data_IF_804644393767
#
_entry.id   IF_804644393767
#
_cell.length_a   1.000
_cell.length_b   1.000
_cell.length_c   1.000
_cell.angle_alpha   90.00
_cell.angle_beta   90.00
_cell.angle_gamma   90.00
#
_symmetry.space_group_name_H-M   'P 1'
#
loop_
_entity.id
_entity.type
_entity.pdbx_description
1 polymer ?
#
# COMPACT_ATOMS: atom_id res chain seq x y z
N UNK A 1 -18.47 10.16 -11.06
CA UNK A 1 -17.48 9.20 -10.46
C UNK A 1 -17.02 9.11 -8.68
N UNK A 2 -17.16 7.79 -7.69
CA UNK A 2 -17.62 8.15 -6.44
C UNK A 2 -15.75 7.59 -6.40
N UNK A 3 -15.54 9.29 -5.81
CA UNK A 3 -13.73 8.68 -5.38
C UNK A 3 -13.67 7.70 -4.67
N UNK A 4 -12.44 7.02 -4.20
CA UNK A 4 -12.44 5.98 -2.70
C UNK A 4 -12.59 6.86 -1.72
N UNK A 5 -12.99 6.73 -0.86
CA UNK A 5 -13.08 7.20 0.54
C UNK A 5 -11.77 6.83 1.41
N UNK A 6 -11.30 7.33 2.28
CA UNK A 6 -10.20 7.32 3.06
C UNK A 6 -10.40 6.18 4.18
N UNK A 7 -11.65 5.95 4.22
CA UNK A 7 -12.17 4.43 4.91
C UNK A 7 -12.08 2.94 4.15
N UNK A 8 -12.15 3.49 3.16
CA UNK A 8 -12.51 2.83 1.99
C UNK A 8 -10.96 2.55 1.51
N UNK A 9 -9.88 3.02 1.49
CA UNK A 9 -8.85 2.87 1.11
C UNK A 9 -7.80 2.29 2.51
N UNK A 10 -8.68 2.45 3.71
CA UNK A 10 -7.66 2.24 4.89
C UNK A 10 -8.67 0.76 5.11
N UNK A 11 -9.46 0.54 4.85
CA UNK A 11 -10.07 -1.18 5.08
C UNK A 11 -9.54 -1.90 3.93
N UNK A 12 -8.81 -1.44 1.97
CA UNK A 12 -8.14 -2.34 1.39
C UNK A 12 -6.80 -2.51 1.73
N UNK A 13 -5.74 -1.63 2.76
CA UNK A 13 -5.09 -1.69 3.01
C UNK A 13 -4.70 -2.72 4.29
N UNK A 14 -5.93 -2.70 4.73
CA UNK A 14 -5.95 -3.94 6.17
C UNK A 14 -5.87 -5.47 5.60
N UNK A 15 -6.92 -5.34 4.06
CA UNK A 15 -7.43 -6.31 3.42
C UNK A 15 -5.67 -6.95 2.70
N UNK A 16 -4.61 -6.26 2.45
CA UNK A 16 -3.34 -6.38 1.53
C UNK A 16 -2.64 -7.08 3.18
N UNK A 17 -2.34 -6.48 4.21
CA UNK A 17 -2.01 -6.85 5.52
C UNK A 17 -2.31 -7.58 5.84
N UNK A 18 -3.67 -8.46 6.15
CA UNK A 18 -4.14 -9.37 6.56
C UNK A 18 -3.72 -11.16 5.14
N UNK A 19 -3.57 -10.38 3.87
CA UNK A 19 -3.08 -11.56 3.12
C UNK A 19 -1.66 -11.61 3.14
N UNK A 20 -0.66 -10.61 3.70
CA UNK A 20 0.46 -10.34 4.06
C UNK A 20 1.20 -11.24 4.93
N UNK A 21 0.40 -11.52 5.99
CA UNK A 21 0.38 -11.66 7.30
C UNK A 21 1.64 -13.13 7.79
N UNK A 22 1.92 -14.11 6.40
CA UNK A 22 3.04 -14.83 6.33
C UNK A 22 3.92 -14.66 5.78
N UNK A 23 4.15 -13.46 4.86
CA UNK A 23 5.20 -12.74 4.09
C UNK A 23 6.48 -12.85 5.41
N UNK A 24 7.60 -12.73 4.74
CA UNK A 24 9.06 -12.92 5.26
C UNK A 24 9.19 -11.37 6.59
N UNK A 25 8.79 -10.26 5.45
CA UNK A 25 8.73 -8.85 5.81
C UNK A 25 7.50 -8.12 5.76
N UNK A 26 6.40 -8.28 6.37
CA UNK A 26 4.87 -8.46 6.15
C UNK A 26 4.63 -6.80 5.56
N UNK A 27 5.49 -6.02 6.50
CA UNK A 27 5.17 -4.71 6.61
C UNK A 27 5.83 -3.58 5.16
N UNK A 28 7.22 -4.68 4.57
CA UNK A 28 7.54 -4.31 3.26
C UNK A 28 6.95 -4.64 2.21
N UNK A 29 6.22 -5.52 2.51
CA UNK A 29 4.99 -6.27 1.28
C UNK A 29 4.14 -5.48 1.58
N UNK A 30 3.18 -5.52 2.25
CA UNK A 30 2.28 -4.25 2.07
C UNK A 30 2.54 -2.82 1.48
N UNK A 31 3.29 -2.25 1.70
CA UNK A 31 3.84 -0.76 1.31
C UNK A 31 4.81 -1.03 -0.25
N UNK A 32 5.44 -2.23 -0.57
CA UNK A 32 5.36 -2.28 -2.08
C UNK A 32 4.25 -2.48 -3.07
N UNK A 33 3.76 -3.58 -2.44
CA UNK A 33 1.81 -3.52 -2.94
C UNK A 33 1.33 -1.98 -3.54
N UNK A 34 1.09 -1.26 -2.11
CA UNK A 34 0.42 -0.32 -2.32
C UNK A 34 0.92 0.67 -3.12
N UNK A 35 2.49 0.75 -2.91
CA UNK A 35 2.97 1.78 -4.22
C UNK A 35 2.77 0.78 -5.73
N UNK A 36 2.81 -0.26 -5.89
CA UNK A 36 2.72 -0.65 -7.17
C UNK A 36 1.50 -0.73 -7.93
N UNK A 37 0.42 -0.92 -6.88
CA UNK A 37 -0.56 -0.54 -7.34
C UNK A 37 -2.26 0.15 -7.51
N UNK A 38 -1.33 1.09 -6.48
CA UNK A 38 -2.58 2.53 -6.48
C UNK A 38 -2.08 3.74 -6.88
N UNK A 39 -3.14 4.36 -7.87
CA UNK A 39 -2.69 5.97 -7.96
C UNK A 39 -2.12 6.42 -6.65
N UNK A 40 -0.98 7.80 -7.24
CA UNK A 40 -0.58 8.24 -6.13
C UNK A 40 -2.03 9.54 -5.82
N UNK A 41 -2.82 9.47 -6.13
CA UNK A 41 -3.87 10.47 -5.38
C UNK A 41 -4.56 9.22 -4.68
N UNK A 42 -4.80 8.10 -4.83
CA UNK A 42 -5.15 6.84 -3.54
C UNK A 42 -3.91 6.86 -2.62
N UNK A 43 -3.12 7.16 -2.44
CA UNK A 43 -1.90 7.38 -1.31
C UNK A 43 -2.14 8.65 -0.99
N UNK A 44 -2.36 9.36 -1.54
CA UNK A 44 -2.76 10.88 -1.39
C UNK A 44 -4.12 11.03 0.10
N UNK A 45 -4.92 10.29 -0.68
CA UNK A 45 -6.02 10.21 0.04
C UNK A 45 -5.85 9.75 1.51
N UNK A 46 -5.12 8.24 1.29
CA UNK A 46 -4.99 7.66 2.73
C UNK A 46 -4.31 8.71 3.47
N UNK A 47 -3.23 8.81 3.24
CA UNK A 47 -2.42 10.02 3.62
C UNK A 47 -2.48 10.79 4.93
N UNK A 48 -3.24 11.79 3.79
CA UNK A 48 -4.41 13.24 4.44
C UNK A 48 -5.29 13.27 4.74
N UNK A 49 -6.32 12.21 4.88
CA UNK A 49 -7.63 12.35 5.77
C UNK A 49 -7.18 11.21 7.15
N UNK A 50 -6.43 10.03 7.06
CA UNK A 50 -5.73 9.71 8.56
C UNK A 50 -6.22 8.01 8.78
N UNK A 51 -5.48 7.33 8.76
CA UNK A 51 -5.10 6.15 9.10
C UNK A 51 -6.34 5.59 10.71
N UNK A 52 -7.06 6.17 10.88
CA UNK A 52 -7.57 5.84 12.28
C UNK A 52 -8.35 4.54 12.50
N UNK A 53 -9.13 3.77 11.31
CA UNK A 53 -8.65 2.40 10.96
C UNK A 53 -7.43 0.99 10.65
N UNK A 54 -6.57 1.74 10.29
CA UNK A 54 -5.28 1.03 10.51
C UNK A 54 -5.27 -0.01 11.04
N UNK A 55 -5.13 -1.41 11.03
CA UNK A 55 -4.37 -2.63 11.62
C UNK A 55 -3.06 -1.94 11.65
N UNK A 56 -2.29 -2.77 12.85
CA UNK A 56 -0.84 -2.16 12.93
C UNK A 56 -0.02 -2.38 11.94
N UNK A 57 0.16 -3.16 10.95
CA UNK A 57 0.92 -3.22 9.88
C UNK A 57 0.77 -2.76 8.77
N UNK A 58 -0.41 -2.52 8.68
CA UNK A 58 -0.98 -1.59 7.34
C UNK A 58 -0.37 0.10 8.28
N UNK A 59 -0.42 0.04 9.04
CA UNK A 59 -0.34 1.62 9.66
C UNK A 59 1.05 1.95 9.65
N UNK A 60 1.90 0.75 9.86
CA UNK A 60 3.01 1.11 9.88
C UNK A 60 4.25 0.81 8.41
N UNK A 61 3.32 0.43 7.63
CA UNK A 61 3.57 0.41 6.13
C UNK A 61 3.13 1.46 5.43
N UNK A 62 2.04 2.61 5.84
CA UNK A 62 1.55 3.72 5.89
C UNK A 62 2.74 4.87 5.83
N UNK A 63 3.03 4.69 7.41
CA UNK A 63 3.98 5.20 7.96
C UNK A 63 5.66 5.42 6.76
N UNK A 64 5.84 4.34 6.70
CA UNK A 64 6.82 3.94 5.57
C UNK A 64 6.90 4.57 4.45
N UNK A 65 5.42 4.71 3.73
CA UNK A 65 4.92 5.51 2.50
C UNK A 65 5.43 6.94 2.98
N UNK A 66 4.56 7.66 4.17
CA UNK A 66 4.81 8.96 4.40
C UNK A 66 6.00 9.50 4.32
N UNK A 67 7.12 8.69 4.85
CA UNK A 67 8.50 8.67 4.59
C UNK A 67 9.26 8.72 3.30
N UNK A 68 8.70 8.34 2.46
CA UNK A 68 9.68 8.44 1.37
C UNK A 68 10.79 6.67 1.14
N UNK A 69 10.47 6.55 2.27
CA UNK A 69 11.11 4.73 2.76
C UNK A 69 10.43 3.70 1.84
N UNK A 70 10.14 3.88 0.98
CA UNK A 70 9.82 2.79 -0.26
C UNK A 70 10.45 1.47 -0.17
N UNK A 71 10.45 0.03 0.04
CA UNK A 71 11.13 -1.27 -0.07
C UNK A 71 11.17 -1.53 -1.48
N UNK A 72 12.09 -2.07 -2.00
CA UNK A 72 12.51 -2.82 -3.31
C UNK A 72 11.01 -3.65 -3.52
N UNK A 73 10.63 -4.38 -4.64
CA UNK A 73 9.98 -5.40 -4.73
C UNK A 73 10.18 -6.35 -3.97
N UNK A 74 9.63 -7.04 -3.17
CA UNK A 74 9.36 -8.17 -2.19
C UNK A 74 8.57 -9.43 -3.41
N UNK A 75 8.38 -9.04 -4.16
CA UNK A 75 7.96 -10.66 -5.02
C UNK A 75 8.04 -10.32 -5.76
N UNK A 76 8.51 -10.86 -7.20
CA UNK A 76 8.59 -10.86 -8.73
C UNK A 76 6.94 -10.32 -9.33
N UNK A 77 5.37 -10.39 -8.18
CA UNK A 77 4.61 -9.79 -8.51
C UNK A 77 4.34 -7.87 -8.64
N UNK A 78 5.53 -7.57 -7.77
CA UNK A 78 5.57 -5.97 -7.20
C UNK A 78 6.96 -5.57 -8.29
N UNK A 79 7.75 -6.28 -8.82
CA UNK A 79 8.96 -6.03 -9.71
C UNK A 79 8.46 -5.27 -10.88
N UNK A 80 8.43 -4.42 -11.29
CA UNK A 80 8.10 -3.01 -12.20
C UNK A 80 8.76 -3.54 -13.39
N UNK A 81 9.66 -4.31 -13.64
CA UNK A 81 10.23 -4.48 -15.07
C UNK A 81 9.88 -5.99 -15.44
N UNK A 82 8.36 -6.64 -14.47
CA UNK A 82 8.14 -7.99 -14.65
C UNK A 82 6.15 -7.48 -15.11
N UNK A 83 5.86 -6.19 -14.50
CA UNK A 83 3.88 -5.91 -15.18
C UNK A 83 3.80 -4.72 -16.15
N UNK A 84 5.07 -4.15 -16.96
CA UNK A 84 4.31 -3.88 -17.80
C UNK A 84 4.38 -2.06 -17.20
N UNK A 85 4.75 -1.14 -18.17
CA UNK A 85 4.74 0.29 -17.62
C UNK A 85 3.25 0.62 -17.83
N UNK A 86 2.24 0.10 -18.08
CA UNK A 86 0.79 0.31 -18.28
C UNK A 86 0.21 1.14 -16.87
N UNK A 87 0.44 1.57 -16.25
CA UNK A 87 -0.01 2.43 -15.40
C UNK A 87 -0.24 4.12 -15.48
N UNK A 88 -0.75 4.22 -16.93
CA UNK A 88 -0.67 5.29 -17.66
C UNK A 88 -1.64 5.53 -18.62
#
# INVERSE_FOLDING_TARGET
>A
MSGQTAEKLAYMANQIARNMVHDEAPVASVADHIVAFWTPRMIDTLLAEGAGALEPVAAEAVARIAAGRIPPPQTRATDPAVHGSDAG
#
